data_IF_139449286569
#
_entry.id   IF_139449286569
#
_cell.length_a   1.000
_cell.length_b   1.000
_cell.length_c   1.000
_cell.angle_alpha   90.00
_cell.angle_beta   90.00
_cell.angle_gamma   90.00
#
_symmetry.space_group_name_H-M   'P 1'
#
loop_
_entity.id
_entity.type
_entity.pdbx_description
1 polymer ?
#
# COMPACT_ATOMS: atom_id res chain seq x y z
N UNK A 1 17.49 17.87 -17.71
CA UNK A 1 15.94 17.52 -17.39
C UNK A 1 16.36 17.35 -16.18
N UNK A 2 15.28 17.85 -15.27
CA UNK A 2 15.86 17.39 -13.93
C UNK A 2 15.14 16.71 -13.13
N UNK A 3 15.34 14.85 -13.07
CA UNK A 3 14.82 14.13 -12.93
C UNK A 3 14.04 13.86 -11.10
N UNK A 4 12.72 13.95 -10.81
CA UNK A 4 12.17 14.09 -9.81
C UNK A 4 11.52 13.20 -8.42
N UNK A 5 11.76 11.91 -9.49
CA UNK A 5 10.95 10.47 -8.72
C UNK A 5 11.41 10.42 -7.37
N UNK A 6 12.47 10.08 -6.81
CA UNK A 6 13.41 9.92 -5.90
C UNK A 6 12.86 11.20 -4.71
N UNK A 7 13.33 12.30 -5.67
CA UNK A 7 12.78 13.26 -4.29
C UNK A 7 10.94 13.47 -4.07
N UNK A 8 10.77 13.17 -4.48
CA UNK A 8 9.28 12.29 -4.46
C UNK A 8 8.47 11.82 -3.79
N UNK A 9 9.11 10.66 -4.49
CA UNK A 9 9.47 9.05 -3.32
C UNK A 9 9.77 9.35 -1.84
N UNK A 10 10.19 10.38 -1.71
CA UNK A 10 10.81 10.66 -0.25
C UNK A 10 9.66 11.86 0.53
N UNK A 11 8.93 11.98 -0.18
CA UNK A 11 8.13 12.66 0.80
C UNK A 11 6.71 11.43 1.12
N UNK A 12 6.80 10.39 1.03
CA UNK A 12 5.51 9.06 1.72
C UNK A 12 5.95 9.24 3.32
N UNK A 13 7.03 9.72 3.72
CA UNK A 13 7.54 9.97 5.15
C UNK A 13 6.56 11.22 5.36
N UNK A 14 6.13 12.03 5.01
CA UNK A 14 5.56 13.17 5.25
C UNK A 14 3.74 12.91 5.16
N UNK A 15 3.34 12.23 4.42
CA UNK A 15 2.04 11.67 4.45
C UNK A 15 1.26 10.67 5.17
N UNK A 16 0.71 11.33 6.88
CA UNK A 16 0.09 10.30 7.88
C UNK A 16 -0.77 9.99 7.62
N UNK A 17 -1.08 8.47 7.93
CA UNK A 17 -2.38 7.35 7.67
C UNK A 17 -2.96 7.48 8.84
N UNK A 18 -4.39 7.33 9.05
CA UNK A 18 -5.38 7.27 9.84
C UNK A 18 -5.62 8.44 10.46
N UNK A 19 -5.95 9.87 9.29
CA UNK A 19 -5.50 10.83 9.98
C UNK A 19 -7.00 12.03 10.48
N UNK A 20 -8.23 10.63 10.22
CA UNK A 20 -9.49 11.20 10.75
C UNK A 20 -9.31 10.48 12.30
N UNK A 21 -8.18 9.89 12.61
CA UNK A 21 -8.62 8.80 13.88
C UNK A 21 -7.65 9.44 15.59
N UNK A 22 -7.60 9.33 16.38
CA UNK A 22 -6.53 9.64 17.42
C UNK A 22 -5.73 8.45 17.34
N UNK A 23 -4.38 8.94 17.09
CA UNK A 23 -3.78 7.54 17.20
C UNK A 23 -2.32 7.55 18.43
N UNK A 24 -2.23 6.59 19.09
CA UNK A 24 -1.40 6.90 20.16
C UNK A 24 0.34 7.05 19.49
N UNK A 25 0.15 6.55 18.50
CA UNK A 25 1.58 6.40 17.72
C UNK A 25 1.25 6.88 16.17
N UNK A 26 1.53 7.83 15.48
CA UNK A 26 1.87 8.30 14.31
C UNK A 26 2.37 7.09 13.19
N UNK A 27 1.72 6.91 12.12
CA UNK A 27 2.28 5.76 10.95
C UNK A 27 2.23 7.08 9.67
N UNK A 28 3.21 6.54 9.15
CA UNK A 28 3.18 7.50 7.53
C UNK A 28 3.57 6.55 6.30
N UNK A 29 3.21 6.58 5.47
CA UNK A 29 3.08 6.51 4.07
C UNK A 29 4.34 5.07 4.13
N UNK A 30 5.72 5.86 4.24
CA UNK A 30 7.13 5.01 3.80
C UNK A 30 7.44 3.99 5.13
N UNK A 31 6.70 4.24 6.68
CA UNK A 31 6.89 3.17 7.22
C UNK A 31 5.97 2.17 7.10
N UNK A 32 4.73 2.42 6.98
CA UNK A 32 3.63 1.52 6.09
C UNK A 32 4.23 0.52 4.98
N UNK A 33 4.42 1.28 4.17
CA UNK A 33 5.20 0.91 2.75
C UNK A 33 6.10 -0.59 2.84
N UNK A 34 7.27 0.34 4.05
CA UNK A 34 7.94 -1.16 4.38
C UNK A 34 7.47 -2.32 5.20
N UNK A 35 6.50 -2.06 6.16
CA UNK A 35 6.09 -3.02 6.93
C UNK A 35 5.40 -4.21 5.61
N UNK A 36 4.29 -3.30 4.47
CA UNK A 36 3.80 -4.08 3.71
C UNK A 36 4.69 -5.00 2.77
N UNK A 37 6.17 -4.57 2.51
CA UNK A 37 6.98 -5.13 1.82
C UNK A 37 7.57 -6.34 2.87
N UNK A 38 7.86 -6.27 4.12
CA UNK A 38 8.34 -7.38 4.92
C UNK A 38 7.39 -8.88 4.45
N UNK A 39 5.85 -7.90 5.43
CA UNK A 39 4.89 -9.26 4.98
C UNK A 39 4.71 -9.80 3.66
N UNK A 40 4.47 -8.74 2.47
CA UNK A 40 4.17 -9.31 1.83
C UNK A 40 5.34 -10.40 0.82
N UNK A 41 6.85 -10.28 1.48
CA UNK A 41 7.99 -10.79 0.89
C UNK A 41 7.98 -12.40 1.67
N UNK A 42 6.84 -12.19 2.95
CA UNK A 42 7.07 -13.41 3.92
C UNK A 42 6.01 -13.98 3.37
N UNK A 43 4.91 -13.69 3.22
CA UNK A 43 3.55 -14.27 2.94
C UNK A 43 3.88 -14.89 0.84
N UNK A 44 4.38 -14.59 0.53
CA UNK A 44 5.18 -15.05 -1.33
C UNK A 44 6.41 -16.11 -0.70
N UNK A 45 7.25 -16.47 0.16
CA UNK A 45 7.75 -17.15 0.37
C UNK A 45 7.12 -18.74 1.31
N UNK A 46 6.07 -18.22 1.96
CA UNK A 46 4.86 -18.99 2.73
C UNK A 46 3.82 -19.77 0.84
N UNK A 47 3.65 -18.84 0.17
CA UNK A 47 2.92 -19.43 -0.74
C UNK A 47 3.60 -20.24 -1.23
N UNK A 48 5.33 -19.93 -2.06
CA UNK A 48 6.06 -20.62 -3.09
C UNK A 48 6.50 -21.89 -2.12
N UNK A 49 7.41 -21.83 -1.21
CA UNK A 49 8.05 -22.56 -0.18
C UNK A 49 6.98 -23.41 0.65
N UNK A 50 5.74 -23.81 1.18
CA UNK A 50 5.16 -24.22 2.11
C UNK A 50 3.89 -24.41 1.29
N UNK A 51 3.36 -24.01 0.13
CA UNK A 51 2.22 -24.59 -0.49
C UNK A 51 2.55 -24.99 -1.68
N UNK A 52 3.25 -24.71 -2.27
CA UNK A 52 4.24 -25.05 -3.68
C UNK A 52 2.98 -24.66 -4.17
N UNK A 53 3.17 -23.35 -4.33
CA UNK A 53 1.79 -22.26 -5.10
C UNK A 53 3.11 -21.43 -5.97
N UNK A 54 2.89 -21.05 -6.83
CA UNK A 54 4.02 -19.54 -7.74
C UNK A 54 3.68 -18.65 -7.38
N UNK A 55 5.04 -18.00 -6.88
CA UNK A 55 4.82 -16.64 -6.34
C UNK A 55 5.97 -15.83 -6.89
N UNK A 56 6.40 -14.70 -6.70
CA UNK A 56 7.92 -14.42 -6.69
C UNK A 56 8.01 -13.17 -5.66
N UNK A 57 8.68 -13.94 -4.46
CA UNK A 57 8.94 -12.95 -3.52
C UNK A 57 9.40 -11.81 -3.19
N UNK A 58 10.55 -11.40 -4.74
CA UNK A 58 11.35 -10.18 -4.92
C UNK A 58 10.57 -9.30 -5.42
N UNK A 59 10.08 -10.11 -6.51
CA UNK A 59 8.64 -9.04 -7.01
C UNK A 59 7.74 -8.04 -6.23
N UNK A 60 6.95 -9.25 -5.31
CA UNK A 60 6.40 -8.96 -4.17
C UNK A 60 6.63 -7.80 -3.25
N UNK A 61 7.98 -7.86 -2.63
CA UNK A 61 8.43 -7.19 -1.69
C UNK A 61 8.39 -5.82 -2.66
N UNK A 62 9.21 -5.75 -3.50
CA UNK A 62 9.17 -4.31 -4.14
C UNK A 62 7.94 -3.88 -4.87
N UNK A 63 7.06 -4.42 -5.71
CA UNK A 63 6.18 -3.64 -5.53
C UNK A 63 5.37 -2.91 -4.24
N UNK A 64 5.30 -3.66 -3.19
CA UNK A 64 4.66 -3.03 -2.17
C UNK A 64 5.40 -2.03 -1.42
N UNK A 65 6.75 -1.86 -1.83
CA UNK A 65 7.41 -0.38 -1.41
C UNK A 65 6.64 0.82 -2.63
N UNK A 66 5.76 0.39 -3.27
CA UNK A 66 5.42 1.57 -4.40
C UNK A 66 3.80 1.47 -4.32
N UNK A 67 3.17 0.76 -3.73
CA UNK A 67 1.91 0.40 -3.86
C UNK A 67 0.89 1.56 -3.23
N UNK A 68 1.56 2.61 -2.38
CA UNK A 68 0.78 3.62 -2.22
C UNK A 68 1.69 5.04 -2.55
N UNK A 69 2.64 4.86 -3.60
CA UNK A 69 3.16 5.85 -4.19
C UNK A 69 2.60 6.71 -4.93
N UNK A 70 1.54 6.37 -5.36
CA UNK A 70 0.20 7.48 -6.04
C UNK A 70 -0.26 8.59 -5.06
N UNK A 71 -0.22 7.92 -3.54
CA UNK A 71 -0.71 8.66 -2.51
C UNK A 71 0.27 9.92 -2.34
N UNK A 72 1.68 10.04 -2.95
CA UNK A 72 2.22 11.41 -3.11
C UNK A 72 1.67 12.87 -3.56
N UNK A 73 0.68 12.28 -4.71
CA UNK A 73 0.33 13.05 -4.84
C UNK A 73 -1.45 13.19 -4.54
N UNK A 74 -2.19 12.42 -4.08
CA UNK A 74 -3.45 12.22 -3.73
C UNK A 74 -3.73 12.85 -2.15
N UNK A 75 -3.13 12.41 -1.54
CA UNK A 75 -3.04 12.12 0.13
C UNK A 75 -3.52 10.55 0.17
N UNK A 76 -3.15 10.32 1.74
CA UNK A 76 -4.10 8.54 2.10
C UNK A 76 -5.18 9.22 1.91
N UNK A 77 -6.11 8.94 1.44
CA UNK A 77 -7.61 8.79 1.66
C UNK A 77 -8.33 8.34 2.26
N UNK A 78 -9.28 8.67 3.69
CA UNK A 78 -9.79 7.12 4.19
C UNK A 78 -10.75 6.60 3.68
N UNK A 79 -10.35 5.37 3.92
CA UNK A 79 -10.96 4.17 3.09
C UNK A 79 -12.87 4.22 2.76
N UNK A 80 -13.19 4.91 3.99
CA UNK A 80 -15.08 4.85 4.08
C UNK A 80 -15.14 6.08 2.44
N UNK A 81 -14.30 7.07 2.20
CA UNK A 81 -14.43 7.48 1.42
C UNK A 81 -13.98 7.00 -0.04
N UNK A 82 -12.91 6.46 -0.21
CA UNK A 82 -12.35 5.78 -1.00
C UNK A 82 -13.52 4.68 -1.44
N UNK A 83 -14.57 4.26 -0.92
CA UNK A 83 -15.18 3.35 -1.05
C UNK A 83 -16.96 3.60 -0.89
N UNK A 84 -16.82 4.60 -1.11
CA UNK A 84 -18.11 5.17 -0.47
C UNK A 84 -19.60 4.75 -1.72
N UNK A 85 -19.28 4.97 -2.90
CA UNK A 85 -19.90 4.31 -4.52
C UNK A 85 -19.30 4.19 -4.98
N UNK A 86 -19.45 3.10 -6.28
CA UNK A 86 -18.83 2.98 -7.33
C UNK A 86 -18.18 3.90 -8.11
N UNK A 87 -19.06 4.96 -8.47
CA UNK A 87 -18.51 6.18 -9.11
C UNK A 87 -17.18 6.70 -8.68
N UNK A 88 -17.30 7.00 -7.12
CA UNK A 88 -16.03 7.69 -6.51
C UNK A 88 -14.95 6.60 -6.79
N UNK A 89 -14.76 5.42 -6.31
CA UNK A 89 -14.20 4.29 -6.49
C UNK A 89 -13.60 4.41 -8.06
N UNK A 90 -13.80 4.71 -9.22
CA UNK A 90 -13.70 4.50 -10.31
C UNK A 90 -12.96 5.90 -10.83
N UNK A 91 -13.65 7.18 -10.51
CA UNK A 91 -13.07 8.01 -10.45
C UNK A 91 -11.54 7.97 -9.64
N UNK A 92 -11.72 7.67 -8.52
CA UNK A 92 -10.36 7.59 -7.44
C UNK A 92 -9.03 6.82 -8.35
N UNK A 93 -9.26 5.31 -8.72
CA UNK A 93 -8.68 4.62 -9.28
C UNK A 93 -8.13 5.64 -10.88
N UNK A 94 -9.15 6.13 -11.89
CA UNK A 94 -8.33 7.09 -12.52
C UNK A 94 -7.01 8.06 -12.15
N UNK A 95 -7.86 8.54 -10.79
CA UNK A 95 -6.95 9.52 -10.39
C UNK A 95 -5.32 9.01 -9.96
N UNK A 96 -5.37 7.46 -9.36
CA UNK A 96 -3.81 7.06 -8.75
C UNK A 96 -3.63 6.37 -10.10
N UNK A 97 -4.24 5.70 -11.51
CA UNK A 97 -3.32 5.76 -12.49
C UNK A 97 -2.73 7.49 -13.03
N UNK A 98 -3.47 8.58 -13.00
CA UNK A 98 -2.66 9.12 -13.41
C UNK A 98 -1.31 10.26 -12.51
N UNK A 99 -2.08 9.78 -11.23
CA UNK A 99 -0.57 9.84 -10.33
C UNK A 99 0.64 8.87 -10.63
N UNK A 100 0.23 7.77 -10.99
CA UNK A 100 1.66 6.53 -11.81
C UNK A 100 2.17 6.95 -12.43
N UNK A 101 1.20 7.50 -13.52
CA UNK A 101 1.93 7.99 -15.15
C UNK A 101 2.76 9.22 -14.89
N UNK A 102 2.98 10.30 -13.77
CA UNK A 102 3.22 11.22 -13.65
C UNK A 102 4.69 11.33 -12.82
N UNK A 103 4.68 10.34 -12.09
CA UNK A 103 5.48 9.76 -11.39
C UNK A 103 6.58 8.63 -11.95
N UNK A 104 6.32 8.17 -13.02
CA UNK A 104 7.28 7.20 -14.36
C UNK A 104 7.55 8.33 -15.05
N UNK A 105 6.91 8.98 -15.26
CA UNK A 105 7.46 10.37 -16.52
C UNK A 105 8.65 11.34 -15.62
N UNK A 106 8.57 10.80 -14.45
CA UNK A 106 9.49 11.64 -13.75
C UNK A 106 11.23 10.78 -13.63
N UNK A 107 11.23 9.36 -14.23
CA UNK A 107 12.27 8.64 -14.30
C UNK A 107 12.97 8.69 -15.92
N UNK A 108 14.06 8.86 -15.71
CA UNK A 108 15.07 8.30 -17.22
C UNK A 108 13.87 7.30 -18.54
N UNK A 109 13.92 8.14 -19.60
CA UNK A 109 13.05 7.03 -20.01
C UNK A 109 13.45 5.61 -20.46
N UNK A 110 14.79 5.21 -20.05
CA UNK A 110 15.12 3.77 -20.14
C UNK A 110 15.08 2.96 -18.81
N UNK A 111 14.30 3.66 -17.81
CA UNK A 111 13.73 2.91 -16.32
C UNK A 111 12.56 2.68 -16.45
N UNK A 112 11.50 3.62 -17.15
CA UNK A 112 10.53 3.80 -17.39
C UNK A 112 9.19 2.54 -17.55
N UNK A 113 9.63 1.72 -17.98
CA UNK A 113 9.56 -0.02 -18.77
C UNK A 113 9.80 -0.59 -17.46
N UNK A 114 11.38 -0.91 -16.43
CA UNK A 114 11.11 -1.76 -15.71
C UNK A 114 10.74 -1.23 -14.57
N UNK A 115 10.14 -0.05 -14.24
CA UNK A 115 9.90 0.49 -13.18
C UNK A 115 8.09 0.47 -13.57
N UNK A 116 7.11 0.64 -14.47
CA UNK A 116 6.04 0.85 -14.16
C UNK A 116 5.44 -0.66 -13.60
N UNK A 117 5.84 -1.56 -13.93
CA UNK A 117 5.24 -2.73 -13.02
C UNK A 117 4.99 -3.01 -11.77
N UNK A 118 5.97 -2.21 -10.92
CA UNK A 118 5.91 -1.85 -9.57
C UNK A 118 4.91 -0.92 -9.30
N UNK A 119 4.88 0.52 -9.66
CA UNK A 119 3.96 1.40 -10.02
C UNK A 119 2.72 1.24 -10.27
N UNK A 120 2.18 -0.13 -10.90
CA UNK A 120 0.83 -0.47 -11.04
C UNK A 120 0.33 -1.86 -10.90
N UNK A 121 1.27 -2.67 -10.39
CA UNK A 121 1.47 -3.93 -10.13
C UNK A 121 0.50 -4.75 -10.69
N UNK A 122 0.82 -4.54 -12.05
CA UNK A 122 0.46 -5.47 -13.17
C UNK A 122 0.12 -7.15 -12.92
N UNK A 123 1.07 -7.55 -12.28
CA UNK A 123 1.01 -8.89 -11.87
C UNK A 123 -0.05 -9.37 -10.75
N UNK A 124 -0.96 -10.17 -10.94
CA UNK A 124 -2.39 -11.14 -9.93
C UNK A 124 -2.11 -11.46 -9.31
N UNK A 125 -1.20 -12.31 -8.94
CA UNK A 125 -0.73 -12.90 -7.87
C UNK A 125 0.19 -11.58 -7.08
N UNK A 126 1.43 -11.34 -7.34
CA UNK A 126 1.92 -10.46 -6.48
C UNK A 126 0.97 -9.30 -6.09
N UNK A 127 -0.36 -8.44 -7.05
CA UNK A 127 -0.67 -7.80 -6.61
C UNK A 127 -2.18 -8.47 -5.26
N UNK A 128 -2.50 -9.60 -5.66
CA UNK A 128 -3.07 -10.00 -3.98
C UNK A 128 -2.35 -10.38 -2.96
N UNK A 129 -0.93 -10.81 -3.39
CA UNK A 129 -0.06 -10.77 -1.94
C UNK A 129 0.07 -9.41 -1.21
N UNK A 130 0.27 -8.44 -1.69
CA UNK A 130 0.75 -7.41 -1.86
C UNK A 130 -0.86 -7.13 -1.13
N UNK A 131 -1.95 -6.92 -1.62
CA UNK A 131 -2.99 -6.78 -1.20
C UNK A 131 -3.87 -7.33 0.17
N UNK A 132 -3.52 -8.19 0.18
CA UNK A 132 -3.22 -9.57 2.05
C UNK A 132 -2.13 -9.12 2.54
N UNK A 133 -1.15 -8.44 2.16
CA UNK A 133 0.14 -7.65 3.18
C UNK A 133 -0.65 -6.48 3.74
N UNK A 134 -0.71 -5.69 2.79
CA UNK A 134 -1.84 -4.13 3.33
C UNK A 134 -2.12 -4.17 3.93
N UNK A 135 -3.42 -5.26 4.03
CA UNK A 135 -4.94 -5.57 4.41
C UNK A 135 -4.23 -5.89 6.09
N UNK A 136 -3.08 -7.02 6.09
CA UNK A 136 -2.62 -7.34 7.58
C UNK A 136 -1.22 -6.45 8.43
N UNK A 137 -1.07 -5.56 7.41
CA UNK A 137 -0.29 -4.14 8.34
C UNK A 137 -0.55 -3.70 8.72
N UNK A 138 -2.65 -3.14 8.49
CA UNK A 138 -2.72 -2.27 8.43
C UNK A 138 -4.14 -2.93 9.99
N UNK A 139 -4.16 -4.19 9.76
CA UNK A 139 -4.56 -5.08 11.03
C UNK A 139 -3.62 -4.81 12.80
N UNK A 140 -2.53 -4.97 12.13
CA UNK A 140 -1.41 -5.00 13.31
C UNK A 140 -1.32 -3.42 13.68
N UNK A 141 -1.38 -2.92 13.16
CA UNK A 141 -1.53 -1.42 13.61
C UNK A 141 -2.60 -1.08 15.00
N UNK A 142 -3.73 -1.57 14.14
CA UNK A 142 -5.25 -1.14 14.85
C UNK A 142 -4.80 -2.65 16.29
N UNK A 143 -4.69 -3.44 15.69
CA UNK A 143 -3.64 -4.64 17.70
C UNK A 143 -3.22 -3.61 18.66
N UNK A 144 -2.01 -2.94 17.45
CA UNK A 144 -0.91 -2.66 18.43
C UNK A 144 -1.88 -1.15 19.12
N UNK A 145 -2.85 -0.42 18.32
CA UNK A 145 -3.56 1.28 19.53
C UNK A 145 -4.25 0.37 20.62
N UNK A 146 -5.00 -0.49 20.01
CA UNK A 146 -5.91 -1.37 21.37
C UNK A 146 -4.97 -2.02 22.63
N UNK A 147 -3.74 -2.20 22.42
CA UNK A 147 -2.97 -2.98 23.29
C UNK A 147 -2.53 -1.67 23.84
N UNK A 148 -2.21 -0.74 23.76
CA UNK A 148 -2.23 0.91 24.31
C UNK A 148 -3.21 1.44 24.51
N UNK A 149 -4.16 0.96 24.67
CA UNK A 149 -6.11 1.54 24.97
C UNK A 149 -6.61 2.60 24.52
N UNK A 150 -6.17 2.54 23.05
CA UNK A 150 -6.71 3.04 22.16
C UNK A 150 -7.80 2.88 21.46
N UNK A 151 -9.65 2.20 22.32
CA UNK A 151 -10.26 1.52 21.81
C UNK A 151 -11.10 2.34 19.81
N UNK A 152 -10.38 3.65 19.96
CA UNK A 152 -11.32 3.63 18.72
C UNK A 152 -11.22 3.43 17.32
N UNK A 153 -9.94 2.13 17.76
CA UNK A 153 -9.68 1.30 16.62
C UNK A 153 -10.29 -0.36 16.48
N UNK A 154 -11.22 -0.27 17.54
CA UNK A 154 -11.87 -1.53 17.91
C UNK A 154 -12.73 -1.57 16.74
N UNK A 155 -13.46 -0.78 16.33
CA UNK A 155 -14.59 -1.00 14.45
C UNK A 155 -13.23 -0.98 13.55
N UNK A 156 -12.20 -0.68 13.26
CA UNK A 156 -11.50 -0.59 12.44
C UNK A 156 -10.58 -2.41 12.24
N UNK A 157 -10.00 -3.06 13.57
CA UNK A 157 -9.93 -4.17 13.58
C UNK A 157 -11.11 -5.23 13.13
N UNK A 158 -12.40 -5.14 13.65
CA UNK A 158 -13.35 -5.69 13.51
C UNK A 158 -13.27 -5.86 11.84
N UNK A 159 -13.48 -4.61 11.24
CA UNK A 159 -13.32 -4.49 9.52
C UNK A 159 -12.49 -5.82 9.15
N UNK A 160 -11.56 -5.35 9.34
CA UNK A 160 -9.90 -5.82 8.67
C UNK A 160 -10.14 -7.35 8.48
N UNK A 161 -10.41 -7.91 9.96
CA UNK A 161 -10.45 -9.17 10.54
C UNK A 161 -11.81 -9.64 9.37
N UNK A 162 -13.02 -9.63 9.24
CA UNK A 162 -14.23 -9.87 8.52
C UNK A 162 -13.82 -10.15 6.99
N UNK A 163 -12.90 -9.16 6.15
CA UNK A 163 -12.72 -9.25 5.23
C UNK A 163 -11.47 -10.30 4.66
N UNK A 164 -10.64 -10.74 5.45
CA UNK A 164 -9.74 -11.61 5.75
C UNK A 164 -10.26 -13.39 5.38
N UNK A 165 -11.20 -13.35 5.58
CA UNK A 165 -11.97 -14.54 5.41
C UNK A 165 -12.85 -14.82 4.06
N UNK A 166 -13.11 -14.08 3.31
CA UNK A 166 -13.69 -14.61 1.76
C UNK A 166 -12.75 -14.82 0.76
#
# INVERSE_FOLDING_TARGET
MQYKFYALISRMRYITRWGLMRNTFSENIAEHSHMVAVLAHSLALIRRDILGLDADPERCAAAALYHDASEILTGDLPTPIKYYNPAIKDAYKQVERVSGEKLLAMLPEQLRGSMAPYIYEDDPVSHSIVKAADKLSAYIKCVEELKAGNAEFESAARQKIGRAHV
#
